data_IF_153347129600
#
_entry.id   IF_153347129600
#
_cell.length_a   1.000
_cell.length_b   1.000
_cell.length_c   1.000
_cell.angle_alpha   90.00
_cell.angle_beta   90.00
_cell.angle_gamma   90.00
#
_symmetry.space_group_name_H-M   'P 1'
#
loop_
_entity.id
_entity.type
_entity.pdbx_description
1 polymer ?
#
# COMPACT_ATOMS: atom_id res chain seq x y z
N UNK A 1 -19.84 28.47 2.62
CA UNK A 1 -18.34 28.47 1.96
C UNK A 1 -18.03 29.51 1.08
N UNK A 2 -17.11 30.57 1.22
CA UNK A 2 -16.79 31.51 0.65
C UNK A 2 -15.91 31.24 -0.52
N UNK A 3 -16.25 31.91 -1.58
CA UNK A 3 -15.20 32.02 -2.66
C UNK A 3 -13.59 32.09 -2.80
N UNK A 4 -13.10 32.30 -2.05
CA UNK A 4 -11.57 31.99 -0.83
C UNK A 4 -11.60 30.94 -0.77
N UNK A 5 -12.47 30.10 -0.26
CA UNK A 5 -12.72 28.93 0.73
C UNK A 5 -12.53 27.71 -0.56
N UNK A 6 -13.19 27.92 -1.45
CA UNK A 6 -13.37 27.21 -2.98
C UNK A 6 -11.73 27.18 -3.60
N UNK A 7 -11.44 28.33 -3.48
CA UNK A 7 -9.57 28.55 -4.11
C UNK A 7 -8.82 28.03 -3.24
N UNK A 8 -8.48 27.89 -1.99
CA UNK A 8 -7.79 27.12 -1.39
C UNK A 8 -7.82 25.88 -1.69
N UNK A 9 -8.85 24.88 -1.33
CA UNK A 9 -9.31 23.70 -1.91
C UNK A 9 -8.71 23.21 -3.22
N UNK A 10 -8.75 24.03 -4.48
CA UNK A 10 -8.54 23.51 -5.41
C UNK A 10 -6.82 23.76 -5.55
N UNK A 11 -6.31 24.48 -4.44
CA UNK A 11 -4.99 24.86 -4.63
C UNK A 11 -3.91 23.99 -3.89
N UNK A 12 -4.82 23.36 -2.28
CA UNK A 12 -4.59 22.21 -1.67
C UNK A 12 -4.43 21.01 -2.36
N UNK A 13 -5.77 20.66 -3.49
CA UNK A 13 -5.74 19.14 -4.05
C UNK A 13 -4.97 19.35 -5.46
N UNK A 14 -4.39 20.75 -5.63
CA UNK A 14 -3.48 20.68 -7.10
C UNK A 14 -1.59 20.10 -6.19
N UNK A 15 -1.78 20.85 -5.07
CA UNK A 15 -0.38 20.01 -4.45
C UNK A 15 -0.16 18.95 -4.25
N UNK A 16 -1.65 18.05 -3.50
CA UNK A 16 -1.62 16.78 -3.62
C UNK A 16 -1.23 15.87 -4.85
N UNK A 17 -2.18 16.45 -5.48
CA UNK A 17 -1.70 15.80 -6.86
C UNK A 17 -0.49 15.86 -7.66
N UNK A 18 0.63 17.08 -7.74
CA UNK A 18 1.15 17.21 -7.86
C UNK A 18 2.48 16.50 -7.53
N UNK A 19 2.18 16.71 -5.92
CA UNK A 19 3.25 15.63 -4.91
C UNK A 19 3.15 14.30 -5.10
N UNK A 20 1.82 13.45 -5.50
CA UNK A 20 1.61 12.25 -5.17
C UNK A 20 1.84 11.65 -6.74
N UNK A 21 1.83 12.19 -7.77
CA UNK A 21 2.12 12.24 -8.83
C UNK A 21 4.25 12.25 -9.12
N UNK A 22 4.60 13.20 -8.04
CA UNK A 22 6.30 13.17 -8.18
C UNK A 22 6.40 11.75 -7.38
N UNK A 23 6.25 11.80 -6.65
CA UNK A 23 6.79 10.65 -5.61
C UNK A 23 6.39 9.11 -6.50
N UNK A 24 5.37 9.28 -7.41
CA UNK A 24 4.77 8.22 -8.57
C UNK A 24 5.92 8.00 -9.32
N UNK A 25 6.05 9.11 -10.23
CA UNK A 25 7.40 9.19 -10.91
C UNK A 25 8.84 8.92 -10.47
N UNK A 26 9.07 9.60 -9.32
CA UNK A 26 9.85 9.35 -8.48
C UNK A 26 10.45 6.97 -8.20
N UNK A 27 9.37 6.42 -7.85
CA UNK A 27 9.72 5.29 -7.73
C UNK A 27 9.43 4.50 -9.39
N UNK A 28 9.19 4.66 -9.93
CA UNK A 28 8.54 4.35 -11.32
C UNK A 28 10.18 4.26 -11.76
N UNK A 29 10.84 5.74 -11.86
CA UNK A 29 12.71 5.70 -11.70
C UNK A 29 13.34 4.96 -11.20
N UNK A 30 13.19 5.04 -10.14
CA UNK A 30 13.57 3.41 -9.52
C UNK A 30 13.79 2.35 -9.98
N UNK A 31 12.60 1.51 -10.04
CA UNK A 31 12.14 0.09 -10.14
C UNK A 31 12.80 -0.01 -11.81
N UNK A 32 12.89 1.63 -12.63
CA UNK A 32 13.13 1.07 -13.88
C UNK A 32 15.12 1.13 -13.40
N UNK A 33 15.25 2.03 -12.83
CA UNK A 33 16.80 1.98 -12.72
C UNK A 33 17.44 0.46 -12.25
N UNK A 34 16.21 0.14 -11.51
CA UNK A 34 16.78 -0.93 -10.40
C UNK A 34 17.02 -2.57 -12.25
N UNK A 35 15.80 -2.75 -12.66
CA UNK A 35 16.09 -3.53 -13.74
C UNK A 35 16.97 -3.38 -14.46
N UNK A 36 17.33 -1.80 -15.07
CA UNK A 36 18.22 -2.10 -16.20
C UNK A 36 19.69 -2.41 -15.53
N UNK A 37 20.04 -1.90 -14.18
CA UNK A 37 21.04 -2.18 -13.30
C UNK A 37 21.58 -3.31 -12.92
N UNK A 38 20.96 -4.32 -12.43
CA UNK A 38 20.61 -5.39 -12.08
C UNK A 38 20.44 -6.61 -13.13
N UNK A 39 21.59 -7.55 -13.98
CA UNK A 39 21.44 -8.22 -14.51
C UNK A 39 21.13 -9.51 -13.90
N UNK A 40 19.87 -10.53 -13.99
CA UNK A 40 19.56 -11.18 -13.20
C UNK A 40 18.62 -10.98 -12.45
N UNK A 41 17.71 -9.41 -12.41
CA UNK A 41 17.14 -8.87 -11.51
C UNK A 41 15.44 -9.58 -11.84
N UNK A 42 15.44 -10.02 -13.27
CA UNK A 42 14.05 -11.10 -13.73
C UNK A 42 14.56 -12.84 -13.47
N UNK A 43 15.44 -13.09 -13.44
CA UNK A 43 15.78 -14.60 -12.91
C UNK A 43 15.46 -14.19 -11.01
N UNK A 44 15.89 -13.67 -10.49
CA UNK A 44 16.26 -13.42 -9.16
C UNK A 44 14.23 -13.11 -8.68
N UNK A 45 13.70 -12.47 -9.23
CA UNK A 45 12.13 -12.25 -9.36
C UNK A 45 11.52 -14.02 -9.58
N UNK A 46 12.11 -14.32 -10.64
CA UNK A 46 11.47 -15.90 -10.77
C UNK A 46 11.92 -16.54 -9.84
N UNK A 47 13.07 -17.22 -9.86
CA UNK A 47 13.68 -17.80 -8.66
C UNK A 47 12.96 -17.34 -7.20
N UNK A 48 12.61 -16.42 -6.74
CA UNK A 48 11.81 -16.16 -5.36
C UNK A 48 10.57 -15.70 -5.41
N UNK A 49 9.72 -15.62 -6.75
CA UNK A 49 8.92 -15.30 -6.71
C UNK A 49 7.74 -16.17 -7.63
N UNK A 50 8.87 -17.78 -8.14
CA UNK A 50 7.47 -18.24 -8.88
C UNK A 50 6.96 -19.31 -7.95
N UNK A 51 7.40 -19.51 -6.74
CA UNK A 51 6.68 -20.63 -5.44
C UNK A 51 6.46 -19.78 -4.07
N UNK A 52 5.68 -20.09 -4.30
CA UNK A 52 4.63 -19.81 -3.02
C UNK A 52 5.15 -19.91 -2.03
N UNK A 53 4.85 -18.30 -0.95
CA UNK A 53 5.67 -18.28 0.40
C UNK A 53 5.48 -19.28 1.37
N UNK A 54 4.36 -19.81 1.06
CA UNK A 54 3.89 -21.09 2.04
C UNK A 54 2.59 -20.66 3.08
N UNK A 55 1.87 -21.38 3.16
CA UNK A 55 1.15 -20.78 4.28
C UNK A 55 1.38 -20.00 5.62
N UNK A 56 2.18 -20.47 5.77
CA UNK A 56 2.91 -19.95 7.35
C UNK A 56 3.50 -18.93 6.83
N UNK A 57 4.33 -18.47 6.15
CA UNK A 57 5.49 -17.59 6.14
C UNK A 57 4.23 -16.43 5.74
N UNK A 58 3.29 -16.48 4.89
CA UNK A 58 2.21 -15.83 4.04
C UNK A 58 1.68 -15.48 5.31
N UNK A 59 1.43 -16.25 6.13
CA UNK A 59 0.36 -15.41 7.47
C UNK A 59 1.18 -14.33 8.15
N UNK A 60 2.24 -14.35 8.40
CA UNK A 60 3.45 -13.23 9.12
C UNK A 60 3.65 -12.13 8.08
N UNK A 61 3.23 -12.12 7.41
CA UNK A 61 4.07 -11.16 6.01
C UNK A 61 2.17 -10.85 5.99
N UNK A 62 1.19 -11.05 5.59
CA UNK A 62 -0.08 -10.74 5.74
C UNK A 62 -0.45 -10.23 6.56
N UNK A 63 -0.27 -10.44 8.05
CA UNK A 63 -0.50 -9.84 9.32
C UNK A 63 0.35 -8.63 9.59
N UNK A 64 1.92 -8.13 9.19
CA UNK A 64 2.19 -7.14 9.01
C UNK A 64 1.46 -6.12 7.87
N UNK A 65 0.85 -6.36 6.61
CA UNK A 65 0.84 -5.83 5.78
C UNK A 65 -0.56 -5.03 6.18
N UNK A 66 -1.57 -6.13 6.36
CA UNK A 66 -2.50 -5.94 6.79
C UNK A 66 -2.46 -4.75 8.13
N UNK A 67 -2.07 -4.75 9.07
CA UNK A 67 -1.82 -4.09 10.25
C UNK A 67 -1.32 -2.81 9.54
N UNK A 68 -0.49 -2.35 8.61
CA UNK A 68 -0.30 -1.10 8.25
C UNK A 68 -0.86 -0.39 7.46
N UNK A 69 -1.81 -0.95 6.47
CA UNK A 69 -3.06 -0.82 5.98
C UNK A 69 -3.90 -0.05 6.79
N UNK A 70 -4.67 -0.98 7.55
CA UNK A 70 -4.94 -0.59 8.92
C UNK A 70 -4.62 0.70 9.67
N UNK A 71 -3.49 0.87 9.74
CA UNK A 71 -2.79 2.37 10.31
C UNK A 71 -2.88 3.26 9.51
N UNK A 72 -2.77 3.15 7.64
CA UNK A 72 -2.95 4.46 6.91
C UNK A 72 -4.15 5.07 7.02
N UNK A 73 -5.19 3.57 6.89
CA UNK A 73 -7.01 4.03 7.41
C UNK A 73 -6.77 4.61 8.34
N UNK A 74 -6.79 4.67 9.25
CA UNK A 74 -7.00 4.86 10.78
C UNK A 74 -6.58 6.69 10.48
N UNK A 75 -5.02 6.96 10.03
CA UNK A 75 -4.83 8.06 9.90
C UNK A 75 -5.71 8.68 8.97
N UNK A 76 -6.00 8.54 7.80
CA UNK A 76 -7.17 8.84 6.77
C UNK A 76 -8.08 9.01 7.74
N UNK A 77 -9.18 8.55 8.55
CA UNK A 77 -10.19 8.57 8.95
C UNK A 77 -10.21 10.02 9.95
N UNK A 78 -9.28 10.16 10.34
CA UNK A 78 -8.67 11.94 10.99
C UNK A 78 -9.98 11.64 12.60
N UNK A 79 -11.36 10.92 12.60
CA UNK A 79 -12.47 11.60 14.19
C UNK A 79 -11.77 10.19 15.02
N UNK A 80 -11.08 9.82 14.96
CA UNK A 80 -10.04 8.78 15.86
C UNK A 80 -10.34 7.04 16.29
N UNK A 81 -9.40 6.36 16.33
CA UNK A 81 -8.97 4.89 16.02
C UNK A 81 -10.04 4.25 17.02
N UNK A 82 -10.43 4.82 18.12
CA UNK A 82 -11.37 4.20 19.39
C UNK A 82 -12.55 4.03 18.52
N UNK A 83 -13.24 5.20 18.06
CA UNK A 83 -14.94 5.27 17.52
C UNK A 83 -15.30 4.35 16.64
N UNK A 84 -14.11 4.22 15.25
CA UNK A 84 -14.43 3.36 14.29
C UNK A 84 -13.24 1.79 14.22
N UNK A 85 -12.55 1.30 15.22
CA UNK A 85 -12.26 0.18 15.76
C UNK A 85 -12.94 -0.90 15.45
N UNK A 86 -14.75 -0.86 15.39
CA UNK A 86 -15.37 -2.33 15.14
C UNK A 86 -15.49 -1.82 13.51
N UNK A 87 -15.04 -1.47 12.82
CA UNK A 87 -15.08 -1.49 11.54
C UNK A 87 -13.48 -1.84 11.03
N UNK A 88 -12.57 -1.12 11.73
CA UNK A 88 -11.03 -1.83 11.54
C UNK A 88 -11.04 -2.52 12.09
N UNK A 89 -11.49 -3.50 13.05
CA UNK A 89 -11.12 -5.16 13.29
C UNK A 89 -11.73 -5.80 12.03
N UNK A 90 -12.58 -6.01 11.28
CA UNK A 90 -13.40 -6.82 10.44
C UNK A 90 -12.64 -6.49 9.06
N UNK A 91 -12.04 -5.30 8.62
CA UNK A 91 -11.39 -4.32 7.91
C UNK A 91 -10.32 -4.90 7.55
N UNK A 92 -9.20 -5.21 9.03
CA UNK A 92 -7.92 -5.94 8.95
C UNK A 92 -8.05 -7.43 9.25
N UNK A 93 -9.11 -8.56 9.07
CA UNK A 93 -9.30 -10.00 8.98
C UNK A 93 -9.67 -9.99 7.32
N UNK A 94 -10.03 -8.97 6.76
CA UNK A 94 -10.45 -9.34 5.26
C UNK A 94 -9.17 -8.97 4.45
N UNK A 95 -8.27 -7.94 4.60
CA UNK A 95 -7.31 -7.71 4.25
C UNK A 95 -6.27 -8.67 4.34
N UNK A 96 -6.24 -9.35 5.49
CA UNK A 96 -5.08 -10.10 6.29
C UNK A 96 -6.07 -11.60 5.53
N UNK A 97 -6.83 -11.98 5.49
CA UNK A 97 -7.57 -13.46 4.69
C UNK A 97 -7.27 -13.09 3.13
N UNK A 98 -7.21 -11.51 2.64
CA UNK A 98 -6.98 -11.44 1.10
C UNK A 98 -5.43 -11.53 0.86
N UNK A 99 -4.61 -10.95 1.50
CA UNK A 99 -3.06 -10.69 1.35
C UNK A 99 -2.74 -12.11 1.67
N UNK A 100 -3.33 -13.18 2.85
CA UNK A 100 -2.42 -14.12 3.33
C UNK A 100 -2.67 -15.10 2.06
N UNK A 101 -4.03 -15.62 1.39
CA UNK A 101 -4.21 -15.79 0.22
C UNK A 101 -3.34 -15.62 -0.44
N UNK A 102 -3.63 -14.31 -1.41
CA UNK A 102 -2.91 -14.32 -2.51
C UNK A 102 -1.15 -14.39 -2.31
N UNK A 103 -0.71 -14.05 -1.22
CA UNK A 103 0.97 -14.63 -0.54
C UNK A 103 1.08 -15.83 -0.98
N UNK A 104 0.35 -16.64 -0.54
CA UNK A 104 0.25 -18.28 -0.04
C UNK A 104 0.13 -19.00 -1.95
N UNK A 105 -0.53 -18.30 -2.10
CA UNK A 105 -0.86 -19.48 -3.79
C UNK A 105 -0.75 -18.55 -5.28
N UNK A 106 -0.66 -16.86 -5.42
CA UNK A 106 -0.79 -16.56 -6.34
C UNK A 106 0.63 -16.07 -6.43
N UNK A 107 1.54 -16.08 -5.31
CA UNK A 107 3.02 -15.77 -5.52
C UNK A 107 3.36 -17.43 -5.42
#
# INVERSE_FOLDING_TARGET
MSRADRRDSRLALRILLGTSALVALLVALLVLAAAVSLPGLSDWVALTFDDGMGLKNAALVAAIVSVLVSIVFALAAGEGLIGELQFMIPGFFLFFVFFWLMLAWIF
#
